data_IF_625138868060
#
_entry.id   IF_625138868060
#
_cell.length_a   1.000
_cell.length_b   1.000
_cell.length_c   1.000
_cell.angle_alpha   90.00
_cell.angle_beta   90.00
_cell.angle_gamma   90.00
#
_symmetry.space_group_name_H-M   'P 1'
#
loop_
_entity.id
_entity.type
_entity.pdbx_description
1 polymer ?
#
# COMPACT_ATOMS: atom_id res chain seq x y z
N UNK A 1 4.40 8.30 -5.52
CA UNK A 1 2.95 7.71 -6.50
C UNK A 1 1.94 6.98 -5.76
N UNK A 2 0.83 7.16 -6.38
CA UNK A 2 -0.21 6.29 -5.20
C UNK A 2 -0.28 4.06 -5.19
N UNK A 3 -0.37 3.40 -5.25
CA UNK A 3 -0.63 2.23 -4.93
C UNK A 3 -2.21 2.15 -3.96
N UNK A 4 -2.93 1.62 -4.91
CA UNK A 4 -4.40 1.52 -4.54
C UNK A 4 -5.08 0.43 -5.42
N UNK A 5 -4.50 -0.10 -6.30
CA UNK A 5 -5.31 -1.00 -6.94
C UNK A 5 -5.04 -2.70 -6.98
N UNK A 6 -5.60 -3.79 -7.10
CA UNK A 6 -4.81 -5.09 -7.45
C UNK A 6 -3.78 -5.20 -8.64
N UNK A 7 -3.83 -4.16 -9.80
CA UNK A 7 -2.83 -3.94 -11.02
C UNK A 7 -1.42 -3.51 -9.88
N UNK A 8 -1.45 -2.43 -9.51
CA UNK A 8 -0.57 -1.86 -8.83
C UNK A 8 0.14 -2.72 -7.98
N UNK A 9 -0.70 -3.27 -7.29
CA UNK A 9 0.35 -4.37 -5.82
C UNK A 9 0.74 -5.87 -6.32
N UNK A 10 -0.02 -5.85 -7.53
CA UNK A 10 1.41 -6.98 -8.70
C UNK A 10 2.27 -6.46 -9.05
N UNK A 11 2.35 -5.60 -9.33
CA UNK A 11 3.48 -4.64 -10.76
C UNK A 11 4.50 -3.83 -9.53
N UNK A 12 4.18 -3.63 -8.32
CA UNK A 12 4.85 -2.98 -7.21
C UNK A 12 6.22 -2.96 -7.00
N UNK A 13 7.14 -4.73 -7.82
CA UNK A 13 8.58 -4.20 -7.81
C UNK A 13 8.88 -3.60 -8.51
N UNK A 14 8.29 -3.35 -9.87
CA UNK A 14 8.69 -2.50 -11.17
C UNK A 14 8.75 -1.30 -10.90
N UNK A 15 7.45 -0.80 -10.03
CA UNK A 15 7.11 0.23 -9.70
C UNK A 15 7.88 0.97 -8.76
N UNK A 16 8.30 0.29 -7.88
CA UNK A 16 9.73 0.75 -7.19
C UNK A 16 10.65 0.84 -7.82
N UNK A 17 11.46 0.74 -8.71
CA UNK A 17 12.59 0.67 -9.48
C UNK A 17 12.22 1.73 -10.42
N UNK A 18 11.11 2.25 -11.01
CA UNK A 18 10.95 3.47 -11.77
C UNK A 18 12.09 4.63 -10.99
N UNK A 19 12.74 5.04 -12.19
CA UNK A 19 12.94 6.03 -12.26
C UNK A 19 12.21 7.71 -11.71
N UNK A 20 12.62 8.21 -11.10
CA UNK A 20 12.09 9.35 -10.48
C UNK A 20 10.54 9.31 -9.25
N UNK A 21 10.92 8.03 -9.13
CA UNK A 21 9.52 7.55 -7.65
C UNK A 21 10.52 7.42 -6.62
N UNK A 22 10.18 8.72 -5.76
CA UNK A 22 10.63 9.16 -4.34
C UNK A 22 9.92 8.29 -3.13
N UNK A 23 8.47 8.79 -3.54
CA UNK A 23 7.48 8.13 -2.48
C UNK A 23 6.64 7.20 -2.71
N UNK A 24 6.28 6.02 -2.16
CA UNK A 24 5.45 4.91 -2.03
C UNK A 24 4.55 5.08 -1.33
N UNK A 25 2.69 6.03 -1.63
CA UNK A 25 1.54 6.02 -0.84
C UNK A 25 0.60 4.90 -0.73
N UNK A 26 0.42 4.53 0.24
CA UNK A 26 -0.43 3.45 0.18
C UNK A 26 -2.40 3.89 0.56
N UNK A 27 -3.06 3.62 -0.31
CA UNK A 27 -4.13 3.93 -0.13
C UNK A 27 -5.41 3.04 0.37
N UNK A 28 -5.41 2.83 1.23
CA UNK A 28 -6.60 1.30 1.89
C UNK A 28 -7.94 1.14 1.77
N UNK A 29 -8.27 2.20 1.67
CA UNK A 29 -9.50 2.55 1.00
C UNK A 29 -10.00 1.86 -0.33
N UNK A 30 -9.61 2.71 -1.04
CA UNK A 30 -9.42 2.05 -2.42
C UNK A 30 -8.56 0.80 -2.71
N UNK A 31 -7.54 0.11 -2.11
CA UNK A 31 -6.91 -0.39 -2.78
C UNK A 31 -7.67 -1.89 -1.72
N UNK A 32 -8.19 -1.58 -0.57
CA UNK A 32 -9.61 -2.86 -0.23
C UNK A 32 -10.63 -2.98 -0.93
N UNK A 33 -11.67 -2.04 -2.15
CA UNK A 33 -12.29 -2.27 -2.80
C UNK A 33 -11.49 -3.16 -4.28
N UNK A 34 -10.54 -2.93 -4.29
CA UNK A 34 -9.92 -3.39 -5.82
C UNK A 34 -9.61 -4.77 -5.92
N UNK A 35 -8.71 -4.94 -4.49
CA UNK A 35 -8.47 -6.58 -4.18
C UNK A 35 -9.65 -7.21 -3.56
N UNK A 36 -10.85 -6.99 -3.10
CA UNK A 36 -11.85 -7.68 -2.65
C UNK A 36 -11.54 -7.69 -1.24
N UNK A 37 -11.52 -6.84 -0.39
CA UNK A 37 -11.12 -6.98 0.89
C UNK A 37 -12.16 -5.79 1.69
N UNK A 38 -13.50 -5.69 1.54
CA UNK A 38 -13.86 -4.68 2.25
C UNK A 38 -14.46 -5.37 3.11
N UNK A 39 -14.63 -4.41 4.59
CA UNK A 39 -14.78 -4.96 5.96
C UNK A 39 -14.40 -6.01 6.73
N UNK A 40 -14.65 -6.19 7.51
CA UNK A 40 -13.88 -7.09 8.78
C UNK A 40 -13.23 -8.44 8.12
N UNK A 41 -13.64 -9.20 7.37
CA UNK A 41 -13.41 -10.64 6.57
C UNK A 41 -12.42 -10.13 5.95
N UNK A 42 -11.95 -8.79 5.48
CA UNK A 42 -11.26 -8.63 4.35
C UNK A 42 -9.67 -8.14 5.20
N UNK A 43 -9.78 -7.71 6.07
CA UNK A 43 -8.57 -7.00 6.90
C UNK A 43 -7.23 -8.21 6.71
N UNK A 44 -7.36 -8.84 6.87
CA UNK A 44 -5.72 -9.65 7.05
C UNK A 44 -5.33 -9.60 5.30
N UNK A 45 -6.29 -9.62 4.47
CA UNK A 45 -6.24 -10.02 2.92
C UNK A 45 -5.15 -8.60 2.35
N UNK A 46 -6.22 -7.33 3.21
CA UNK A 46 -5.91 -5.98 3.30
C UNK A 46 -4.36 -5.26 3.70
N UNK A 47 -4.03 -6.08 5.07
CA UNK A 47 -2.99 -6.01 6.05
C UNK A 47 -1.62 -6.86 5.43
N UNK A 48 -2.07 -7.78 4.38
CA UNK A 48 -1.42 -8.52 3.81
C UNK A 48 -0.66 -8.00 2.74
N UNK A 49 -1.41 -7.33 1.57
CA UNK A 49 -1.26 -6.25 0.80
C UNK A 49 -0.37 -4.86 1.06
N UNK A 50 -0.85 -4.02 2.42
CA UNK A 50 -0.54 -2.89 2.72
C UNK A 50 1.07 -3.67 3.01
N UNK A 51 1.40 -4.70 3.89
CA UNK A 51 3.05 -5.05 4.18
C UNK A 51 3.38 -5.50 2.95
N UNK A 52 3.09 -5.98 2.08
CA UNK A 52 3.79 -6.46 0.56
C UNK A 52 4.20 -4.99 -0.34
N UNK A 53 3.55 -4.14 0.25
CA UNK A 53 3.55 -2.64 -0.41
C UNK A 53 4.88 -1.64 -0.22
N UNK A 54 4.47 -2.02 1.51
CA UNK A 54 5.41 -0.95 2.63
C UNK A 54 7.26 -1.87 2.47
N UNK A 55 7.12 -3.22 1.98
CA UNK A 55 8.15 -3.72 2.22
C UNK A 55 9.18 -3.87 0.41
N UNK A 56 8.38 -3.98 -0.11
CA UNK A 56 8.90 -3.24 -1.65
C UNK A 56 9.64 -2.32 -1.94
N UNK A 57 8.89 -1.02 -1.54
CA UNK A 57 9.35 0.38 -1.38
C UNK A 57 10.24 0.80 -0.67
N UNK A 58 10.37 -0.08 0.48
CA UNK A 58 11.56 -0.03 1.87
C UNK A 58 12.49 -0.68 0.98
N UNK A 59 12.40 -1.93 0.48
CA UNK A 59 13.89 -2.72 -0.21
C UNK A 59 14.36 -1.91 -1.26
N UNK A 60 13.54 -1.18 -1.71
CA UNK A 60 13.80 -0.03 -2.88
C UNK A 60 14.63 1.27 -2.82
N UNK A 61 14.87 1.33 -1.35
CA UNK A 61 14.98 3.00 -0.49
C UNK A 61 14.18 3.85 -0.58
N UNK A 62 12.69 3.63 -1.01
CA UNK A 62 11.86 4.80 -0.87
C UNK A 62 11.06 4.89 0.13
N UNK A 63 10.59 6.11 0.48
CA UNK A 63 9.58 6.23 1.40
C UNK A 63 8.23 5.77 1.30
N UNK A 64 7.80 5.45 2.39
CA UNK A 64 6.53 5.18 2.48
C UNK A 64 5.47 5.90 3.21
N UNK A 65 4.40 6.10 2.71
CA UNK A 65 3.08 7.02 3.14
C UNK A 65 1.96 5.60 3.43
N UNK A 66 0.82 6.37 4.16
CA UNK A 66 -0.57 5.04 3.86
C UNK A 66 -1.59 6.66 5.01
N UNK A 67 -2.55 6.64 4.31
CA UNK A 67 -3.26 7.19 4.64
C UNK A 67 -4.35 7.08 6.39
N UNK A 68 -4.34 7.20 6.94
CA UNK A 68 -4.99 6.65 8.05
C UNK A 68 -6.11 7.89 7.99
N UNK A 69 -7.59 7.66 9.15
CA UNK A 69 -8.76 8.46 9.20
C UNK A 69 -8.70 9.23 10.31
N UNK A 70 -8.08 9.30 11.15
CA UNK A 70 -7.57 9.70 12.47
C UNK A 70 -6.29 9.68 12.81
N UNK A 71 -5.74 10.20 13.67
CA UNK A 71 -4.87 10.56 13.69
C UNK A 71 -4.64 9.65 15.34
N UNK A 72 -5.15 9.72 15.71
CA UNK A 72 -5.91 8.17 16.63
C UNK A 72 -4.68 6.75 16.27
N UNK A 73 -4.95 6.97 15.20
CA UNK A 73 -3.95 5.52 14.10
C UNK A 73 -2.72 5.41 13.54
N UNK A 74 -1.71 6.78 14.52
CA UNK A 74 -0.67 6.58 13.61
C UNK A 74 -0.10 5.81 14.76
N UNK A 75 1.46 5.36 14.29
CA UNK A 75 1.85 4.67 15.77
C UNK A 75 1.60 3.17 16.38
N UNK A 76 0.49 2.68 15.34
CA UNK A 76 -0.24 0.94 16.11
C UNK A 76 -0.09 0.63 14.42
#
# INVERSE_FOLDING_TARGET
IQVETAEGLANIDDIVQVDGVDVVFIGPGDLSVSIDAMGPAGQDKLNAAIIRIAAAARAARKAVGIFRPSADDVGK
#
